data_IF_308009522159
#
_entry.id   IF_308009522159
#
_cell.length_a   1.000
_cell.length_b   1.000
_cell.length_c   1.000
_cell.angle_alpha   90.00
_cell.angle_beta   90.00
_cell.angle_gamma   90.00
#
_symmetry.space_group_name_H-M   'P 1'
#
loop_
_entity.id
_entity.type
_entity.pdbx_description
1 polymer ?
#
# COMPACT_ATOMS: atom_id res chain seq x y z
N UNK A 1 -54.51 20.67 -18.14
CA UNK A 1 -54.13 18.85 -19.29
C UNK A 1 -52.14 19.07 -19.38
N UNK A 2 -51.97 18.69 -18.15
CA UNK A 2 -50.04 19.04 -17.79
C UNK A 2 -50.12 17.46 -17.96
N UNK A 3 -48.62 17.49 -19.47
CA UNK A 3 -48.27 16.61 -20.03
C UNK A 3 -46.88 16.71 -19.21
N UNK A 4 -46.67 15.57 -18.39
CA UNK A 4 -45.69 15.02 -17.73
C UNK A 4 -44.17 14.90 -19.12
N UNK A 5 -43.19 15.56 -18.72
CA UNK A 5 -42.20 15.13 -19.81
C UNK A 5 -41.02 14.06 -18.93
N UNK A 6 -40.99 12.77 -19.56
CA UNK A 6 -40.44 12.29 -18.65
C UNK A 6 -38.77 12.46 -19.66
N UNK A 7 -38.14 12.87 -18.39
CA UNK A 7 -36.15 13.07 -18.94
C UNK A 7 -36.19 11.92 -18.80
N UNK A 8 -35.32 11.34 -20.01
CA UNK A 8 -35.01 9.85 -19.99
C UNK A 8 -33.17 10.42 -19.23
N UNK A 9 -33.26 9.30 -18.30
CA UNK A 9 -31.58 9.89 -17.47
C UNK A 9 -30.74 8.64 -18.43
N UNK A 10 -29.77 9.43 -18.87
CA UNK A 10 -29.03 8.54 -19.71
C UNK A 10 -27.63 7.82 -18.38
N UNK A 11 -27.77 6.23 -18.45
CA UNK A 11 -26.71 5.83 -17.84
C UNK A 11 -25.26 6.01 -18.16
N UNK A 12 -24.36 7.50 -18.11
CA UNK A 12 -23.17 7.36 -17.77
C UNK A 12 -22.39 6.17 -18.02
N UNK A 13 -21.49 5.69 -19.21
CA UNK A 13 -20.84 3.89 -18.92
C UNK A 13 -19.32 5.01 -18.38
N UNK A 14 -19.17 3.92 -17.46
CA UNK A 14 -17.79 4.47 -16.61
C UNK A 14 -16.49 3.72 -17.24
N UNK A 15 -15.37 4.37 -17.57
CA UNK A 15 -14.20 4.06 -17.80
C UNK A 15 -13.62 3.25 -17.16
N UNK A 16 -12.87 2.11 -17.93
CA UNK A 16 -11.51 0.81 -16.94
C UNK A 16 -11.15 1.71 -16.05
N UNK A 17 -10.18 2.83 -16.27
CA UNK A 17 -9.32 3.81 -15.89
C UNK A 17 -10.11 4.13 -14.58
N UNK A 18 -10.94 4.40 -14.51
CA UNK A 18 -12.09 5.21 -13.86
C UNK A 18 -12.92 4.42 -12.63
N UNK A 19 -13.17 3.00 -13.30
CA UNK A 19 -12.94 1.72 -12.38
C UNK A 19 -11.86 1.27 -11.42
N UNK A 20 -10.43 1.50 -12.24
CA UNK A 20 -9.92 1.43 -11.34
C UNK A 20 -9.00 2.14 -10.42
N UNK A 21 -9.34 3.52 -10.91
CA UNK A 21 -8.89 4.61 -9.90
C UNK A 21 -9.79 4.41 -8.73
N UNK A 22 -11.01 4.59 -8.70
CA UNK A 22 -12.21 3.56 -7.98
C UNK A 22 -11.71 2.72 -7.09
N UNK A 23 -11.33 1.48 -7.65
CA UNK A 23 -10.93 0.37 -6.39
C UNK A 23 -9.45 0.72 -5.67
N UNK A 24 -8.59 1.63 -6.60
CA UNK A 24 -7.30 2.09 -5.69
C UNK A 24 -7.60 2.79 -4.42
N UNK A 25 -8.80 3.90 -4.53
CA UNK A 25 -9.41 4.84 -3.79
C UNK A 25 -9.89 3.93 -2.69
N UNK A 26 -10.30 3.09 -2.75
CA UNK A 26 -11.42 2.09 -1.61
C UNK A 26 -10.46 1.09 -1.24
N UNK A 27 -9.19 0.67 -1.94
CA UNK A 27 -8.59 -0.21 -1.20
C UNK A 27 -7.40 0.82 0.04
N UNK A 28 -6.63 2.11 -0.95
CA UNK A 28 -6.75 3.21 0.75
C UNK A 28 -7.27 3.07 1.52
N UNK A 29 -8.59 3.58 1.40
CA UNK A 29 -9.79 4.07 2.61
C UNK A 29 -9.23 3.22 3.61
N UNK A 30 -9.69 1.51 2.91
CA UNK A 30 -9.45 0.68 4.39
C UNK A 30 -8.49 0.30 4.51
N UNK A 31 -7.32 -0.11 4.15
CA UNK A 31 -6.06 -0.03 4.02
C UNK A 31 -6.04 0.88 5.45
N UNK A 32 -6.40 2.23 5.30
CA UNK A 32 -5.97 3.40 6.40
C UNK A 32 -6.67 3.40 7.78
N UNK A 33 -7.76 2.67 7.41
CA UNK A 33 -8.79 2.26 8.96
C UNK A 33 -8.04 1.18 9.61
N UNK A 34 -6.55 0.75 8.87
CA UNK A 34 -6.22 -0.82 9.59
C UNK A 34 -4.94 -0.05 9.90
N UNK A 35 -4.35 0.73 9.54
CA UNK A 35 -2.60 1.02 9.14
C UNK A 35 -2.55 2.19 9.82
N UNK A 36 -1.49 2.22 11.03
CA UNK A 36 -0.95 3.72 11.07
C UNK A 36 0.66 4.02 10.97
N UNK A 37 1.03 5.18 10.77
CA UNK A 37 2.65 4.94 11.05
C UNK A 37 3.15 4.48 11.78
N UNK A 38 4.26 3.93 12.15
CA UNK A 38 5.05 2.90 12.78
C UNK A 38 4.63 1.17 13.06
N UNK A 39 3.09 1.33 12.63
CA UNK A 39 2.76 -0.31 12.11
C UNK A 39 4.12 -0.92 11.63
N UNK A 40 3.73 -2.47 12.18
CA UNK A 40 4.10 -3.10 11.65
C UNK A 40 4.32 -4.05 10.89
N UNK A 41 4.28 -4.45 9.29
CA UNK A 41 3.76 -4.74 8.42
C UNK A 41 4.81 -6.44 8.24
N UNK A 42 4.14 -7.63 8.11
CA UNK A 42 4.82 -9.06 8.17
C UNK A 42 4.43 -8.97 6.70
N UNK A 43 5.57 -10.00 6.17
CA UNK A 43 5.66 -10.48 4.70
C UNK A 43 6.59 -11.71 4.77
N UNK A 44 5.31 -12.69 4.16
CA UNK A 44 6.02 -13.77 3.69
C UNK A 44 6.31 -14.01 2.37
N UNK A 45 6.98 -15.21 2.19
CA UNK A 45 7.45 -15.43 0.61
C UNK A 45 6.51 -16.80 0.50
N UNK A 46 5.94 -16.43 -0.56
CA UNK A 46 4.73 -17.59 -0.85
C UNK A 46 5.54 -18.50 -2.20
N UNK A 47 6.07 -17.59 -2.98
CA UNK A 47 6.55 -18.45 -4.45
C UNK A 47 7.96 -17.55 -5.02
N UNK A 48 8.62 -18.00 -5.43
CA UNK A 48 9.56 -17.09 -6.58
C UNK A 48 9.92 -17.58 -7.89
N UNK A 49 10.13 -17.16 -8.99
CA UNK A 49 10.08 -17.28 -9.76
C UNK A 49 11.93 -18.14 -10.22
N UNK A 50 12.01 -18.99 -11.20
CA UNK A 50 13.54 -19.56 -11.47
C UNK A 50 14.40 -18.62 -11.59
N UNK A 51 14.08 -17.50 -12.50
CA UNK A 51 14.72 -16.05 -12.71
C UNK A 51 15.17 -15.29 -11.21
N UNK A 52 14.73 -15.72 -10.55
CA UNK A 52 15.11 -14.98 -8.98
C UNK A 52 14.63 -13.51 -9.17
N UNK A 53 13.85 -13.06 -10.49
CA UNK A 53 13.10 -11.41 -10.84
C UNK A 53 12.16 -11.36 -10.64
N UNK A 54 11.13 -12.10 -9.93
CA UNK A 54 9.62 -12.20 -9.45
C UNK A 54 9.47 -12.81 -8.26
N UNK A 55 8.86 -12.22 -7.52
CA UNK A 55 8.47 -12.94 -5.86
C UNK A 55 7.05 -13.12 -5.64
N UNK A 56 6.16 -13.90 -5.08
CA UNK A 56 4.82 -14.08 -4.77
C UNK A 56 5.16 -13.23 -3.36
N UNK A 57 4.19 -12.37 -2.73
CA UNK A 57 4.55 -12.07 -1.70
C UNK A 57 3.24 -11.91 -0.53
N UNK A 58 3.22 -12.78 0.50
CA UNK A 58 1.67 -12.58 1.39
C UNK A 58 2.12 -11.46 2.26
N UNK A 59 1.25 -10.41 2.40
CA UNK A 59 1.41 -9.12 3.09
C UNK A 59 0.50 -9.28 4.52
N UNK A 60 0.85 -8.94 5.97
CA UNK A 60 0.18 -9.65 6.80
C UNK A 60 0.35 -8.23 7.70
N UNK A 61 -1.04 -7.99 8.48
CA UNK A 61 -0.82 -6.92 9.67
C UNK A 61 -1.88 -7.39 10.78
N UNK A 62 -1.39 -7.36 12.02
CA UNK A 62 -2.53 -7.73 12.80
C UNK A 62 -3.06 -8.90 12.43
N UNK A 63 -2.01 -10.35 12.45
CA UNK A 63 -2.42 -11.76 11.71
C UNK A 63 -3.70 -11.65 10.66
N UNK A 64 -3.91 -10.46 9.76
CA UNK A 64 -5.04 -10.79 8.69
C UNK A 64 -3.92 -10.11 7.45
N UNK A 65 -4.06 -11.56 6.34
CA UNK A 65 -3.63 -11.38 5.26
C UNK A 65 -4.72 -10.08 4.63
N UNK A 66 -3.74 -9.26 4.17
CA UNK A 66 -4.49 -8.00 3.05
C UNK A 66 -3.50 -7.58 2.03
N UNK A 67 -2.75 -9.05 1.30
CA UNK A 67 -2.59 -8.88 -0.01
C UNK A 67 -3.28 -8.30 -1.05
N UNK A 68 -4.45 -8.57 -1.47
CA UNK A 68 -5.38 -8.64 -2.21
C UNK A 68 -5.78 -6.59 -2.08
N UNK A 69 -6.06 -6.24 -1.09
CA UNK A 69 -5.72 -4.50 -0.94
C UNK A 69 -4.55 -4.15 -1.27
N UNK A 70 -3.09 -4.37 -0.34
CA UNK A 70 -1.97 -3.88 -1.19
C UNK A 70 -1.63 -4.11 -2.50
N UNK A 71 -2.03 -5.08 -3.21
CA UNK A 71 -1.76 -5.67 -4.47
C UNK A 71 -2.97 -4.18 -5.70
N UNK A 72 -3.75 -3.86 -4.97
CA UNK A 72 -4.89 -2.92 -5.30
C UNK A 72 -4.29 -1.57 -5.07
N UNK A 73 -3.56 -1.01 -4.11
CA UNK A 73 -2.95 0.15 -3.61
C UNK A 73 -1.94 0.34 -4.46
N UNK A 74 -1.18 -0.40 -4.32
CA UNK A 74 0.50 -0.37 -5.63
C UNK A 74 0.44 -0.67 -6.92
N UNK A 75 -0.92 -0.63 -7.09
CA UNK A 75 -1.09 -1.53 -8.39
C UNK A 75 -0.66 -2.31 -9.35
N UNK A 76 -0.45 -3.37 -8.31
CA UNK A 76 0.28 -4.82 -8.42
C UNK A 76 -0.50 -5.89 -8.95
N UNK A 77 -0.27 -7.07 -9.29
CA UNK A 77 -0.81 -8.36 -9.63
C UNK A 77 -1.16 -9.01 -8.33
N UNK A 78 -2.49 -9.47 -7.80
CA UNK A 78 -2.91 -9.94 -7.02
C UNK A 78 -2.68 -11.80 -7.88
N UNK A 79 -2.49 -12.43 -7.06
CA UNK A 79 -2.32 -13.96 -7.11
C UNK A 79 -3.50 -14.68 -6.37
N UNK A 80 -3.35 -15.66 -7.11
CA UNK A 80 -4.49 -16.67 -6.13
C UNK A 80 -4.13 -18.03 -4.80
N UNK A 81 -3.00 -17.33 -4.70
CA UNK A 81 -1.93 -18.11 -3.27
C UNK A 81 -2.11 -16.81 -2.10
N UNK A 82 -3.16 -15.90 -2.44
CA UNK A 82 -3.03 -14.98 -1.64
C UNK A 82 -2.14 -13.80 -1.35
N UNK A 83 -1.24 -13.59 -2.63
CA UNK A 83 -0.06 -12.63 -2.59
C UNK A 83 -0.23 -11.98 -3.50
N UNK A 84 0.83 -10.68 -3.25
CA UNK A 84 1.09 -9.50 -4.12
C UNK A 84 2.46 -10.57 -5.08
N UNK A 85 1.90 -9.86 -6.49
CA UNK A 85 3.33 -9.78 -6.96
C UNK A 85 4.65 -8.69 -7.05
N UNK A 86 5.81 -8.86 -6.73
CA UNK A 86 6.33 -8.18 -7.05
C UNK A 86 7.78 -8.29 -7.93
N UNK A 87 8.33 -7.72 -8.59
CA UNK A 87 9.54 -7.61 -9.59
C UNK A 87 10.76 -7.16 -8.85
N UNK A 88 12.00 -7.07 -9.05
CA UNK A 88 13.08 -7.37 -8.67
C UNK A 88 14.73 -8.14 -8.37
N UNK A 89 15.42 -7.45 -8.43
CA UNK A 89 16.96 -8.58 -8.13
C UNK A 89 17.97 -7.62 -7.11
N UNK A 90 18.40 -8.51 -6.38
CA UNK A 90 19.45 -8.01 -5.35
C UNK A 90 18.60 -6.76 -4.14
N UNK A 91 17.80 -6.55 -4.08
CA UNK A 91 16.83 -6.17 -3.32
C UNK A 91 16.21 -6.74 -1.71
N UNK A 92 15.78 -6.50 -0.53
CA UNK A 92 14.88 -6.90 0.13
C UNK A 92 13.22 -6.82 -0.83
N UNK A 93 12.77 -7.44 -1.08
CA UNK A 93 11.16 -7.27 -1.85
C UNK A 93 10.22 -7.35 -0.93
N UNK A 94 10.51 -7.90 0.16
CA UNK A 94 9.26 -7.11 1.76
C UNK A 94 9.42 -6.27 1.91
N UNK A 95 10.84 -5.92 2.05
CA UNK A 95 10.66 -4.12 2.39
C UNK A 95 10.60 -3.20 1.25
N UNK A 96 10.49 -3.35 0.21
CA UNK A 96 9.96 -2.60 -1.19
C UNK A 96 8.18 -3.06 -1.48
N UNK A 97 8.09 -4.20 -0.71
CA UNK A 97 6.35 -3.50 -0.84
C UNK A 97 5.42 -3.13 -0.32
N UNK A 98 6.11 -3.13 1.19
CA UNK A 98 5.87 -2.25 2.42
C UNK A 98 6.31 -0.92 2.10
N UNK A 99 7.35 -0.48 1.47
CA UNK A 99 7.56 1.05 1.09
C UNK A 99 6.34 1.36 0.03
N UNK A 100 6.24 0.82 -1.07
CA UNK A 100 5.33 0.75 -1.66
C UNK A 100 3.62 1.39 -1.12
N UNK A 101 3.39 0.55 -0.66
CA UNK A 101 2.26 0.22 0.27
C UNK A 101 2.08 1.60 1.49
N UNK A 102 3.62 1.64 2.21
CA UNK A 102 3.84 3.16 2.98
C UNK A 102 3.55 4.69 2.13
N UNK A 103 4.51 4.62 0.82
CA UNK A 103 4.24 5.88 0.18
C UNK A 103 2.69 5.91 -0.37
N UNK A 104 1.76 5.12 -0.64
CA UNK A 104 0.50 4.75 -1.31
C UNK A 104 -0.11 5.47 0.00
N UNK A 105 0.11 5.30 1.27
CA UNK A 105 -0.63 5.23 2.55
C UNK A 105 -0.75 6.44 2.74
N UNK A 106 0.61 7.05 3.15
CA UNK A 106 0.76 8.32 2.60
C UNK A 106 1.66 9.33 2.22
N UNK A 107 1.57 9.27 1.57
CA UNK A 107 1.61 10.42 0.03
C UNK A 107 2.42 11.86 0.17
N UNK A 108 1.87 12.19 1.25
CA UNK A 108 2.24 13.49 2.23
C UNK A 108 3.27 13.37 3.32
N UNK A 109 3.84 12.51 3.43
CA UNK A 109 4.52 12.07 4.41
C UNK A 109 3.88 11.71 5.71
N UNK A 110 4.75 12.14 6.92
CA UNK A 110 3.69 11.54 8.09
C UNK A 110 4.57 11.75 9.39
N UNK A 111 4.23 12.21 10.62
CA UNK A 111 4.56 12.57 11.55
C UNK A 111 5.77 11.77 12.34
N UNK A 112 6.58 12.40 12.90
CA UNK A 112 7.86 10.94 13.75
C UNK A 112 6.63 10.86 14.62
N UNK A 113 6.75 9.36 14.90
CA UNK A 113 6.48 8.40 15.85
C UNK A 113 7.39 8.03 16.94
N UNK A 114 8.70 9.24 17.33
CA UNK A 114 9.33 8.90 18.62
C UNK A 114 10.52 8.08 18.41
N UNK A 115 10.40 7.33 19.64
CA UNK A 115 11.67 6.61 19.71
C UNK A 115 11.22 5.06 18.72
N UNK A 116 12.42 4.82 18.15
CA UNK A 116 12.26 3.97 17.16
C UNK A 116 11.25 4.01 15.86
N UNK A 117 10.91 5.46 15.54
CA UNK A 117 10.43 5.74 13.70
C UNK A 117 11.29 5.73 13.10
N UNK A 118 10.08 4.58 11.56
CA UNK A 118 11.45 4.19 10.51
C UNK A 118 11.59 4.81 9.41
N UNK A 119 12.06 6.47 10.19
CA UNK A 119 12.12 6.80 8.60
C UNK A 119 13.36 7.04 8.71
N UNK A 120 13.94 7.55 7.14
CA UNK A 120 15.28 7.00 6.86
C UNK A 120 15.79 8.55 7.19
N UNK A 121 15.43 9.68 7.30
CA UNK A 121 15.82 10.66 7.96
C UNK A 121 16.92 10.42 9.35
N UNK A 122 16.07 9.30 10.32
CA UNK A 122 17.04 9.35 10.97
C UNK A 122 18.43 8.01 11.36
N UNK A 123 18.36 7.50 10.13
CA UNK A 123 19.49 6.88 9.92
C UNK A 123 20.09 7.41 8.96
N UNK A 124 20.01 8.45 8.05
CA UNK A 124 21.13 9.33 6.87
C UNK A 124 21.06 10.36 7.59
N UNK A 125 20.22 10.97 8.37
CA UNK A 125 20.24 12.68 9.09
C UNK A 125 20.45 12.50 10.25
N UNK A 126 19.54 13.08 10.74
CA UNK A 126 19.92 13.89 12.44
C UNK A 126 19.02 12.45 13.17
N UNK A 127 19.68 12.30 14.38
CA UNK A 127 19.02 11.70 15.55
C UNK A 127 17.68 11.98 16.18
N UNK A 128 17.06 12.85 15.60
CA UNK A 128 16.28 13.76 16.54
C UNK A 128 14.75 12.76 16.34
N UNK A 129 14.21 12.60 17.61
CA UNK A 129 13.10 11.72 17.62
C UNK A 129 12.14 12.53 17.98
N UNK A 130 12.11 13.86 18.46
CA UNK A 130 11.01 14.74 18.30
C UNK A 130 10.17 14.92 17.64
N UNK A 131 8.81 15.02 17.81
CA UNK A 131 7.59 15.79 16.70
C UNK A 131 8.10 16.38 15.76
N UNK A 132 8.71 16.15 14.48
CA UNK A 132 8.49 16.81 13.21
C UNK A 132 7.76 15.67 12.31
N UNK A 133 8.01 16.23 11.08
CA UNK A 133 7.46 16.00 9.77
C UNK A 133 8.27 15.33 8.72
N UNK A 134 8.30 14.18 8.37
CA UNK A 134 9.22 13.02 7.42
C UNK A 134 8.37 13.68 6.12
N UNK A 135 8.83 13.66 5.32
CA UNK A 135 8.23 14.28 3.69
C UNK A 135 8.09 12.96 3.16
N UNK A 136 9.06 11.96 3.45
CA UNK A 136 8.83 10.53 2.55
C UNK A 136 8.47 9.73 3.50
N UNK A 137 6.88 9.34 2.94
CA UNK A 137 5.92 8.35 3.56
C UNK A 137 6.08 6.89 2.77
N UNK A 138 7.10 6.63 2.03
CA UNK A 138 7.53 5.42 1.85
C UNK A 138 8.22 4.90 3.72
N UNK A 139 8.91 5.56 4.19
CA UNK A 139 9.51 5.19 5.84
C UNK A 139 8.53 4.96 6.49
N UNK A 140 7.00 5.38 6.13
CA UNK A 140 5.80 5.88 7.71
C UNK A 140 6.08 3.99 8.25
N UNK A 141 6.25 3.08 7.94
CA UNK A 141 5.76 1.31 8.23
C UNK A 141 7.10 0.81 8.56
N UNK A 142 7.41 -0.25 9.37
CA UNK A 142 8.07 -1.30 9.59
C UNK A 142 8.10 -2.73 8.78
N UNK A 143 8.78 -3.20 8.22
CA UNK A 143 8.78 -4.48 7.60
C UNK A 143 9.24 -5.16 8.57
N UNK A 144 8.70 -6.71 8.80
CA UNK A 144 9.29 -7.56 9.04
C UNK A 144 9.34 -9.17 8.35
N UNK A 145 9.93 -9.79 8.20
CA UNK A 145 9.62 -11.64 7.64
C UNK A 145 9.08 -12.35 8.46
N UNK A 146 7.96 -13.16 7.97
CA UNK A 146 7.64 -14.29 8.93
C UNK A 146 8.32 -15.62 8.45
#
# INVERSE_FOLDING_TARGET
MSSAGGQTISRQRVTKKQEQAQRIRNAIQQLQDMIQPGDTISTVLKSRAKSGMYRHIAVIVKDRNISGLVSSAVDSRWHDDDSVGMSGCGMDIGFAVVYALSDALFPQGFVCVGNRCPSNDHSNGDRDYTPHHHISGGYALRQRWL
#
